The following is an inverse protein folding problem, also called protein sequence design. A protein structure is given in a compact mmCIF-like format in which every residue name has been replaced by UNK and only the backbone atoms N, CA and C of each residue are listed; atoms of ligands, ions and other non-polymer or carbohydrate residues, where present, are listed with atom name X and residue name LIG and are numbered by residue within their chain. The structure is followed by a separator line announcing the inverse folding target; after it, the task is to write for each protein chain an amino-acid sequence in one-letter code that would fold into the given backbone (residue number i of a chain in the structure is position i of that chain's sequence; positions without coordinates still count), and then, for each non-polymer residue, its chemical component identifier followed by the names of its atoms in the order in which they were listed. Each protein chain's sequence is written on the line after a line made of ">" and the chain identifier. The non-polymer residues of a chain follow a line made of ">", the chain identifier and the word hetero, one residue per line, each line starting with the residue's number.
data_IF_329763896723
#
_entry.id   IF_329763896723
#
_cell.length_a   1.000
_cell.length_b   1.000
_cell.length_c   1.000
_cell.angle_alpha   90.00
_cell.angle_beta   90.00
_cell.angle_gamma   90.00
#
_symmetry.space_group_name_H-M   'P 1'
#
loop_
_entity.id
_entity.type
_entity.pdbx_description
1 polymer ?
#
# COMPACT_ATOMS: atom_id res chain seq x y z
N UNK A 1 11.90 -17.17 -19.04
CA UNK A 1 10.98 -16.53 -18.29
C UNK A 1 10.79 -15.29 -17.73
N UNK A 2 12.28 -15.19 -17.68
CA UNK A 2 12.63 -13.34 -16.75
C UNK A 2 12.38 -12.54 -17.72
N UNK A 3 12.25 -12.63 -19.08
CA UNK A 3 12.37 -11.72 -20.78
C UNK A 3 10.83 -11.15 -20.82
N UNK A 4 9.74 -12.29 -20.76
CA UNK A 4 8.35 -12.11 -21.02
C UNK A 4 7.55 -11.16 -19.86
N UNK A 5 7.11 -11.33 -18.50
CA UNK A 5 7.07 -10.44 -17.75
C UNK A 5 7.37 -9.29 -17.77
N UNK A 6 8.91 -8.96 -18.38
CA UNK A 6 9.61 -7.46 -17.74
C UNK A 6 9.10 -6.68 -19.33
N UNK A 7 9.01 -7.59 -20.41
CA UNK A 7 8.88 -6.87 -22.34
C UNK A 7 8.44 -5.70 -21.99
N UNK A 8 8.79 -4.52 -22.97
CA UNK A 8 7.90 -3.43 -22.91
C UNK A 8 6.30 -3.74 -23.13
N UNK A 9 5.63 -4.66 -23.71
CA UNK A 9 4.47 -5.30 -23.81
C UNK A 9 4.10 -5.63 -22.88
N UNK A 10 4.45 -6.16 -21.98
CA UNK A 10 4.19 -6.54 -20.36
C UNK A 10 3.91 -5.16 -20.04
N UNK A 11 5.02 -4.49 -19.80
CA UNK A 11 4.68 -3.07 -18.94
C UNK A 11 3.77 -2.65 -19.47
N UNK A 12 3.59 -2.21 -20.21
CA UNK A 12 2.05 -1.91 -20.68
C UNK A 12 0.72 -2.49 -19.85
N UNK A 13 0.74 -3.59 -20.01
CA UNK A 13 -0.20 -4.18 -19.38
C UNK A 13 -0.37 -4.42 -17.93
N UNK A 14 0.68 -3.96 -17.40
CA UNK A 14 1.13 -3.82 -15.83
C UNK A 14 0.74 -2.03 -15.29
N UNK A 15 0.74 -1.09 -16.54
CA UNK A 15 0.93 0.25 -16.21
C UNK A 15 -1.03 0.26 -16.04
N UNK A 16 -1.69 -0.62 -17.15
CA UNK A 16 -3.27 -0.27 -17.55
C UNK A 16 -3.49 -0.59 -15.92
N UNK A 17 -3.00 -2.19 -15.16
CA UNK A 17 -3.74 -2.49 -14.35
C UNK A 17 -3.57 -1.84 -12.97
N UNK A 18 -2.12 -1.32 -12.88
CA UNK A 18 -2.22 0.39 -11.92
C UNK A 18 -3.12 1.21 -11.98
N UNK A 19 -2.84 1.57 -12.85
CA UNK A 19 -4.17 2.79 -13.29
C UNK A 19 -5.21 2.63 -12.87
N UNK A 20 -5.52 1.52 -13.41
CA UNK A 20 -7.29 1.05 -12.79
C UNK A 20 -7.06 0.72 -11.87
N UNK A 21 -6.42 -0.51 -11.02
CA UNK A 21 -6.11 -0.36 -9.16
C UNK A 21 -6.64 1.00 -8.55
N UNK A 22 -5.29 1.80 -9.01
CA UNK A 22 -5.14 3.33 -8.54
C UNK A 22 -7.13 4.12 -8.81
N UNK A 23 -7.40 3.79 -9.70
CA UNK A 23 -8.50 4.54 -9.98
C UNK A 23 -10.02 4.44 -9.29
N UNK A 24 -9.69 2.60 -8.71
CA UNK A 24 -10.83 2.35 -7.25
C UNK A 24 -9.98 2.56 -5.72
N UNK A 25 -8.91 3.05 -6.10
CA UNK A 25 -8.41 3.49 -4.61
C UNK A 25 -8.40 4.69 -4.83
N UNK A 26 -8.91 5.75 -5.39
CA UNK A 26 -9.20 7.46 -5.60
C UNK A 26 -10.73 7.47 -5.71
N UNK A 27 -11.31 6.42 -6.36
CA UNK A 27 -12.99 6.97 -6.02
C UNK A 27 -13.45 6.30 -4.30
N UNK A 28 -13.16 5.45 -4.16
CA UNK A 28 -13.38 5.04 -2.82
C UNK A 28 -12.72 5.76 -1.74
N UNK A 29 -11.52 6.44 -1.78
CA UNK A 29 -10.51 7.68 -0.50
C UNK A 29 -11.66 9.08 -1.40
N UNK A 30 -11.79 9.60 -2.14
CA UNK A 30 -12.86 10.58 -2.45
C UNK A 30 -14.22 10.67 -1.97
N UNK A 31 -14.91 9.51 -2.37
CA UNK A 31 -15.86 9.30 -1.65
C UNK A 31 -15.92 9.73 -0.25
N UNK A 32 -15.19 9.30 0.46
CA UNK A 32 -14.74 9.40 1.98
C UNK A 32 -14.90 10.55 2.41
N UNK A 33 -13.92 11.10 1.66
CA UNK A 33 -12.83 12.07 2.42
C UNK A 33 -13.89 13.36 2.07
N UNK A 34 -14.92 13.83 1.08
CA UNK A 34 -15.84 14.43 0.75
C UNK A 34 -17.14 14.42 0.94
N UNK A 35 -17.94 13.10 0.82
CA UNK A 35 -18.83 12.56 1.62
C UNK A 35 -18.81 12.38 3.37
N UNK A 36 -17.99 12.86 3.92
CA UNK A 36 -17.83 12.36 5.37
C UNK A 36 -17.42 10.73 6.28
N UNK A 37 -16.73 9.94 6.41
CA UNK A 37 -16.29 9.06 7.00
C UNK A 37 -16.01 8.60 8.41
N UNK A 38 -16.69 7.73 8.63
CA UNK A 38 -17.06 7.02 10.20
C UNK A 38 -16.73 5.66 10.62
N UNK A 39 -16.26 5.14 10.78
CA UNK A 39 -15.78 3.63 10.71
C UNK A 39 -16.14 3.33 12.18
N UNK A 40 -16.63 4.24 12.84
CA UNK A 40 -17.46 3.85 14.97
C UNK A 40 -18.46 2.61 14.45
N UNK A 41 -19.52 2.69 13.57
CA UNK A 41 -20.62 1.57 13.19
C UNK A 41 -19.97 0.45 12.58
N UNK A 42 -19.02 0.31 12.18
CA UNK A 42 -18.29 -0.51 11.23
C UNK A 42 -17.29 -1.04 11.97
N UNK A 43 -16.73 -0.45 12.73
CA UNK A 43 -15.51 -1.55 13.71
C UNK A 43 -16.81 -2.07 14.71
N UNK A 44 -17.53 -2.22 15.24
CA UNK A 44 -18.63 -2.12 15.96
C UNK A 44 -19.54 -3.49 15.41
N UNK A 45 -19.67 -3.48 13.83
CA UNK A 45 -20.21 -4.48 13.50
C UNK A 45 -19.22 -5.88 13.17
N UNK A 46 -17.95 -5.37 12.79
CA UNK A 46 -16.44 -6.49 13.47
C UNK A 46 -16.47 -7.05 14.32
N UNK A 47 -17.25 -6.71 15.12
CA UNK A 47 -17.17 -7.49 17.18
C UNK A 47 -18.40 -8.47 17.09
N UNK A 48 -19.68 -7.84 16.67
CA UNK A 48 -20.43 -8.50 16.61
C UNK A 48 -20.42 -9.99 15.07
N UNK A 49 -19.23 -10.18 14.10
CA UNK A 49 -19.37 -10.60 13.24
C UNK A 49 -18.08 -11.72 13.74
N UNK A 50 -17.49 -11.37 15.10
CA UNK A 50 -16.64 -12.11 15.48
C UNK A 50 -17.14 -13.28 16.62
N UNK A 51 -18.40 -13.14 16.86
CA UNK A 51 -19.40 -13.92 17.76
C UNK A 51 -20.52 -14.37 17.01
N UNK A 52 -20.73 -15.73 17.59
CA UNK A 52 -22.54 -16.58 16.85
C UNK A 52 -21.87 -17.88 16.85
N UNK A 53 -22.44 -19.03 15.73
CA UNK A 53 -22.42 -20.07 15.27
C UNK A 53 -21.52 -20.00 14.04
N UNK A 54 -21.35 -19.09 13.20
CA UNK A 54 -20.58 -19.24 12.24
C UNK A 54 -19.97 -17.70 11.76
N UNK A 55 -18.43 -17.56 13.01
CA UNK A 55 -18.31 -16.04 13.21
C UNK A 55 -17.04 -15.83 11.87
N UNK A 56 -17.54 -14.49 11.23
CA UNK A 56 -16.89 -14.46 9.86
C UNK A 56 -15.82 -13.48 10.11
N UNK A 57 -15.26 -13.10 11.31
CA UNK A 57 -14.00 -12.38 11.74
C UNK A 57 -13.54 -13.37 13.04
N UNK A 58 -12.09 -13.13 12.59
CA UNK A 58 -11.34 -14.08 13.86
C UNK A 58 -10.97 -13.03 15.16
N UNK A 59 -11.01 -13.77 16.07
CA UNK A 59 -11.03 -13.89 17.68
C UNK A 59 -10.12 -12.61 17.93
N UNK A 60 -8.77 -13.06 17.31
CA UNK A 60 -7.71 -12.25 17.53
C UNK A 60 -7.77 -10.92 17.01
N UNK A 61 -8.72 -10.70 15.92
CA UNK A 61 -8.14 -9.69 15.39
C UNK A 61 -9.35 -8.72 15.69
N UNK A 62 -10.99 -9.48 16.31
CA UNK A 62 -12.15 -8.73 17.09
C UNK A 62 -10.94 -8.17 18.66
N UNK A 63 -10.19 -8.69 18.95
CA UNK A 63 -9.21 -8.36 20.56
C UNK A 63 -8.45 -6.85 19.91
N UNK A 64 -7.82 -6.89 18.73
CA UNK A 64 -6.71 -6.09 18.17
C UNK A 64 -8.46 -4.87 17.96
N UNK A 65 -9.19 -4.80 17.11
CA UNK A 65 -10.23 -3.85 17.56
C UNK A 65 -10.79 -3.23 18.36
N UNK A 66 -10.76 -4.28 19.09
CA UNK A 66 -12.03 -3.61 20.55
C UNK A 66 -10.88 -2.93 21.28
N UNK A 67 -9.15 -3.46 21.89
CA UNK A 67 -8.38 -2.84 22.37
C UNK A 67 -7.94 -1.75 21.53
N UNK A 68 -7.71 -1.50 20.16
CA UNK A 68 -6.96 -0.75 19.96
C UNK A 68 -7.85 0.16 18.92
N UNK A 69 -8.54 -0.23 17.77
CA UNK A 69 -9.09 0.42 16.51
C UNK A 69 -10.13 1.38 16.77
N UNK A 70 -10.99 0.66 17.87
CA UNK A 70 -12.33 1.44 19.01
C UNK A 70 -11.77 2.66 19.16
N UNK A 71 -10.92 2.81 20.63
CA UNK A 71 -10.58 3.57 20.97
C UNK A 71 -9.74 4.92 20.41
N UNK A 72 -8.88 4.53 19.10
CA UNK A 72 -8.45 5.24 18.22
C UNK A 72 -9.13 5.89 16.65
N UNK A 73 -10.61 5.65 16.85
CA UNK A 73 -11.34 5.34 15.95
C UNK A 73 -11.28 7.01 14.96
N UNK A 74 -11.20 8.11 15.80
CA UNK A 74 -10.63 9.44 15.19
C UNK A 74 -9.33 9.38 14.48
N UNK A 75 -8.30 8.54 14.51
CA UNK A 75 -7.78 8.51 14.03
C UNK A 75 -7.66 7.91 12.88
N UNK A 76 -8.60 6.55 12.89
CA UNK A 76 -9.29 5.42 11.75
C UNK A 76 -9.96 6.41 10.71
N UNK A 77 -10.41 7.25 11.60
CA UNK A 77 -11.48 8.27 10.50
C UNK A 77 -10.80 9.05 9.39
N UNK A 78 -9.51 9.79 9.51
CA UNK A 78 -8.55 10.22 9.17
C UNK A 78 -8.01 9.02 8.12
N UNK A 79 -7.09 8.40 8.69
CA UNK A 79 -6.25 7.70 8.24
C UNK A 79 -6.82 6.65 7.13
N UNK A 80 -8.09 5.85 6.77
CA UNK A 80 -8.46 5.12 5.84
C UNK A 80 -9.00 5.98 4.59
N UNK A 81 -9.80 7.16 4.92
CA UNK A 81 -10.16 7.79 3.59
C UNK A 81 -8.94 8.61 3.23
N UNK A 82 -7.52 9.21 3.35
CA UNK A 82 -6.64 9.87 3.01
C UNK A 82 -5.50 8.87 2.74
N UNK A 83 -5.22 7.82 3.12
CA UNK A 83 -4.79 6.42 2.54
C UNK A 83 -5.11 5.90 1.34
N UNK A 84 -6.60 5.87 1.17
CA UNK A 84 -7.37 5.03 0.23
C UNK A 84 -6.89 6.52 -1.25
N UNK A 85 -6.97 7.82 -0.65
CA UNK A 85 -6.99 8.73 -1.40
C UNK A 85 -5.57 8.79 -2.49
N UNK A 86 -4.31 8.78 -1.41
CA UNK A 86 -3.11 9.25 -1.28
C UNK A 86 -2.66 7.84 -2.64
N UNK A 87 -2.95 6.91 -2.37
CA UNK A 87 -2.81 5.19 -2.77
C UNK A 87 -3.27 5.12 -4.16
N UNK A 88 -4.17 5.74 -4.25
CA UNK A 88 -5.21 6.13 -5.39
C UNK A 88 -4.32 7.20 -6.60
N UNK A 89 -4.09 8.47 -6.03
CA UNK A 89 -3.07 9.27 -6.45
C UNK A 89 -1.63 8.48 -6.70
N UNK A 90 -0.73 7.79 -5.85
CA UNK A 90 0.27 7.38 -5.94
C UNK A 90 0.62 6.44 -7.27
N UNK A 91 -0.69 5.25 -7.14
CA UNK A 91 -1.05 4.60 -8.66
C UNK A 91 -1.00 4.71 -9.81
N UNK A 92 -2.16 5.95 -9.90
CA UNK A 92 -2.35 6.84 -10.87
C UNK A 92 -1.10 7.28 -11.74
N UNK A 93 -0.63 8.42 -11.00
CA UNK A 93 0.41 8.74 -11.70
C UNK A 93 2.09 7.76 -11.68
N UNK A 94 1.94 6.93 -10.50
CA UNK A 94 2.68 6.12 -10.52
C UNK A 94 4.69 6.58 -10.32
N UNK A 95 4.19 7.82 -9.04
CA UNK A 95 5.30 8.46 -8.46
C UNK A 95 5.57 7.89 -6.97
N UNK A 96 5.16 7.11 -6.70
CA UNK A 96 5.46 5.71 -5.61
C UNK A 96 4.79 4.67 -5.47
N UNK A 97 4.74 4.10 -6.64
CA UNK A 97 3.92 2.47 -7.04
C UNK A 97 4.10 1.91 -6.07
N UNK A 98 5.72 1.57 -5.60
CA UNK A 98 5.83 0.68 -4.47
C UNK A 98 4.86 0.31 -2.89
N UNK A 99 5.56 1.90 -2.69
CA UNK A 99 4.87 1.87 -1.16
C UNK A 99 3.28 2.40 -1.14
N UNK A 100 3.16 2.90 -2.55
CA UNK A 100 0.96 2.99 -3.11
C UNK A 100 0.28 1.56 -2.65
N UNK A 101 1.27 0.30 -3.65
CA UNK A 101 0.76 -0.85 -3.63
C UNK A 101 1.06 -1.49 -2.20
N UNK A 102 2.07 -1.20 -1.46
CA UNK A 102 2.13 -2.23 -0.35
C UNK A 102 0.99 -1.31 0.93
N UNK A 103 0.99 0.22 1.21
CA UNK A 103 -0.04 0.80 1.89
C UNK A 103 -1.48 -0.06 1.08
N UNK A 104 -1.97 -0.12 0.01
CA UNK A 104 -3.15 -0.09 -0.37
C UNK A 104 -3.52 -2.19 0.01
N UNK A 105 -2.56 -2.83 -0.26
CA UNK A 105 -2.36 -4.51 0.05
C UNK A 105 -2.43 -4.43 1.43
N UNK A 106 -2.00 -4.01 2.34
CA UNK A 106 -2.22 -3.55 3.62
C UNK A 106 -3.70 -3.16 4.17
N UNK A 107 -4.31 -2.04 3.43
CA UNK A 107 -5.73 -1.56 3.86
C UNK A 107 -6.86 -2.94 3.52
N UNK A 108 -6.50 -3.52 2.09
CA UNK A 108 -7.24 -4.26 1.63
C UNK A 108 -7.11 -5.75 3.20
N UNK A 109 -6.11 -6.13 3.18
CA UNK A 109 -6.02 -7.22 4.05
C UNK A 109 -6.84 -6.88 5.14
N UNK A 110 -6.68 -5.50 5.92
CA UNK A 110 -7.12 -4.89 7.35
C UNK A 110 -8.79 -5.35 6.92
N UNK A 111 -9.19 -5.10 5.88
CA UNK A 111 -10.58 -4.71 5.70
C UNK A 111 -11.15 -6.23 5.02
N UNK A 112 -10.16 -7.17 4.64
CA UNK A 112 -10.42 -8.72 4.61
C UNK A 112 -10.76 -9.56 6.34
N UNK A 113 -10.09 -9.23 6.96
CA UNK A 113 -9.46 -9.54 8.13
C UNK A 113 -10.99 -9.02 9.22
N UNK A 114 -11.58 -7.58 9.20
CA UNK A 114 -12.68 -7.52 9.38
C UNK A 114 -14.06 -7.48 8.71
N UNK A 115 -14.01 -8.64 7.69
CA UNK A 115 -14.86 -9.34 7.15
C UNK A 115 -15.67 -9.03 6.33
N UNK A 116 -14.51 -8.02 5.43
CA UNK A 116 -15.59 -7.49 4.11
C UNK A 116 -14.84 -7.62 3.19
N UNK A 117 -15.75 -8.82 2.28
CA UNK A 117 -14.72 -9.77 1.21
C UNK A 117 -15.66 -9.68 -0.33
N UNK A 118 -16.29 -7.68 -0.29
CA UNK A 118 -16.76 -7.87 -1.28
C UNK A 118 -15.66 -7.49 -2.39
N UNK A 119 -15.08 -6.30 -2.69
CA UNK A 119 -14.02 -6.01 -3.97
C UNK A 119 -12.80 -6.60 -3.52
N UNK A 120 -12.26 -6.53 -2.23
CA UNK A 120 -11.15 -6.16 -1.60
C UNK A 120 -10.22 -7.52 -1.87
N UNK A 121 -10.66 -8.34 -2.40
CA UNK A 121 -9.46 -9.89 -2.27
C UNK A 121 -9.18 -9.66 -3.41
N UNK A 122 -10.01 -9.18 -4.51
CA UNK A 122 -9.16 -8.66 -5.94
C UNK A 122 -8.63 -7.63 -6.03
N UNK A 123 -8.84 -6.40 -5.86
CA UNK A 123 -7.88 -5.29 -5.36
C UNK A 123 -6.41 -5.97 -4.22
N UNK A 124 -6.36 -6.64 -3.33
CA UNK A 124 -5.41 -7.15 -2.48
C UNK A 124 -4.32 -8.31 -3.49
N UNK A 125 -5.18 -8.85 -4.04
CA UNK A 125 -4.08 -9.99 -5.19
C UNK A 125 -3.67 -9.18 -6.01
N UNK A 126 -4.48 -8.02 -7.23
CA UNK A 126 -3.69 -7.30 -8.02
C UNK A 126 -2.17 -6.26 -7.38
N UNK A 127 -2.69 -5.89 -6.16
CA UNK A 127 -1.68 -5.05 -5.38
C UNK A 127 -0.43 -5.94 -5.34
N UNK A 128 -0.75 -7.41 -4.75
CA UNK A 128 0.38 -8.01 -4.84
C UNK A 128 1.05 -8.68 -5.79
N UNK A 129 0.53 -9.00 -6.81
CA UNK A 129 0.67 -9.19 -8.38
C UNK A 129 1.76 -8.59 -9.28
N UNK A 130 1.25 -7.09 -8.77
CA UNK A 130 2.10 -5.57 -8.80
C UNK A 130 2.97 -5.42 -8.45
N UNK A 131 3.47 -5.97 -7.10
CA UNK A 131 4.27 -5.72 -6.60
C UNK A 131 5.65 -6.55 -6.82
N UNK A 132 5.06 -7.96 -6.73
CA UNK A 132 5.80 -9.18 -7.70
C UNK A 132 7.00 -8.64 -9.35
N UNK A 133 5.98 -7.89 -9.71
CA UNK A 133 6.20 -7.57 -11.12
C UNK A 133 7.56 -6.91 -11.18
N UNK A 134 7.69 -5.96 -10.01
CA UNK A 134 8.79 -4.74 -9.51
C UNK A 134 8.89 -3.89 -10.96
N UNK A 135 9.82 -3.95 -11.49
CA UNK A 135 10.68 -2.42 -12.38
C UNK A 135 9.13 -2.48 -13.53
N UNK A 136 8.70 -3.62 -13.75
CA UNK A 136 7.81 -3.27 -15.31
C UNK A 136 6.47 -2.71 -14.84
N UNK A 137 6.31 -2.66 -13.51
CA UNK A 137 4.54 -2.35 -13.22
C UNK A 137 5.33 -0.47 -12.79
N UNK A 138 6.29 0.23 -12.92
CA UNK A 138 6.78 1.45 -13.02
C UNK A 138 7.43 1.60 -13.89
N UNK A 139 7.39 0.89 -15.07
CA UNK A 139 8.48 1.60 -16.09
C UNK A 139 7.74 2.49 -17.27
N UNK A 140 6.51 2.95 -17.19
CA UNK A 140 5.50 3.88 -17.03
C UNK A 140 4.91 4.63 -16.25
N UNK A 141 5.64 4.63 -15.46
CA UNK A 141 5.05 5.61 -13.71
C UNK A 141 6.40 7.22 -13.67
N UNK A 142 6.21 7.76 -13.03
CA UNK A 142 6.66 8.61 -12.84
C UNK A 142 8.38 8.62 -12.36
N UNK A 143 7.97 7.28 -10.97
CA UNK A 143 8.74 6.78 -10.31
C UNK A 143 10.20 6.45 -11.73
N UNK A 144 10.03 6.22 -12.69
CA UNK A 144 11.17 6.27 -13.70
C UNK A 144 11.82 7.23 -13.92
N UNK A 145 11.27 8.27 -13.62
CA UNK A 145 12.50 9.68 -13.92
C UNK A 145 13.17 9.82 -12.32
N UNK A 146 11.84 9.63 -11.25
CA UNK A 146 12.48 9.68 -9.80
C UNK A 146 13.95 8.77 -9.79
N UNK A 147 13.32 7.41 -9.30
CA UNK A 147 14.20 6.27 -8.72
C UNK A 147 16.23 6.83 -9.55
N UNK A 148 16.31 7.07 -10.50
CA UNK A 148 17.69 7.39 -11.08
C UNK A 148 18.12 8.37 -10.07
N UNK A 149 17.88 9.32 -9.98
CA UNK A 149 17.65 10.62 -8.51
C UNK A 149 17.73 10.40 -7.58
N UNK A 150 17.47 9.61 -6.95
CA UNK A 150 17.26 9.02 -5.99
C UNK A 150 18.69 7.97 -5.68
N UNK A 151 18.56 6.99 -6.56
CA UNK A 151 19.44 6.12 -6.44
C UNK A 151 21.18 6.86 -6.61
N UNK A 152 21.34 7.66 -7.54
CA UNK A 152 22.42 8.84 -7.52
C UNK A 152 22.95 9.48 -6.12
N UNK A 153 21.81 10.12 -5.57
CA UNK A 153 22.13 10.69 -4.19
C UNK A 153 22.24 10.13 -2.81
N UNK A 154 21.61 8.37 -3.16
CA UNK A 154 22.30 7.50 -2.03
C UNK A 154 23.93 7.10 -2.43
N UNK A 155 24.20 6.58 -3.89
CA UNK A 155 25.63 6.23 -3.77
C UNK A 155 26.73 7.48 -3.71
N UNK A 156 26.39 8.93 -3.61
CA UNK A 156 26.62 9.45 -3.24
C UNK A 156 27.49 9.91 -1.87
N UNK A 157 26.29 9.59 -1.45
CA UNK A 157 26.56 9.57 0.33
C UNK A 157 27.13 8.26 0.52
N UNK A 158 26.89 7.12 -0.08
CA UNK A 158 28.41 6.13 0.43
C UNK A 158 29.63 6.12 0.35
N UNK A 159 30.28 6.87 -1.01
CA UNK A 159 31.01 7.00 -1.34
C UNK A 159 31.90 8.62 -0.67
N UNK A 160 31.02 8.98 0.56
CA UNK A 160 31.38 10.01 1.38
C UNK A 160 31.52 9.56 2.72
N UNK A 161 31.23 8.79 3.03
CA UNK A 161 32.12 8.29 4.28
C UNK A 161 33.58 8.03 4.31
N UNK A 162 34.63 8.86 5.12
CA UNK A 162 35.80 8.93 5.11
C UNK A 162 36.22 7.61 5.90
N UNK A 163 37.21 7.11 4.93
CA UNK A 163 37.51 5.67 5.40
C UNK A 163 38.08 6.35 6.42
N UNK A 164 38.60 5.35 7.79
CA UNK A 164 39.05 6.47 9.38
C UNK A 164 40.25 5.56 8.63
N UNK A 165 41.62 6.38 7.87
CA UNK A 165 42.60 5.52 7.56
C UNK A 165 43.46 5.56 9.30
N UNK A 166 43.52 4.32 9.82
CA UNK A 166 44.31 3.76 10.41
C UNK A 166 45.43 4.08 11.06
N UNK A 167 45.27 5.55 11.97
CA UNK A 167 46.76 6.15 13.02
C UNK A 167 47.53 5.14 12.63
N UNK A 168 48.79 5.19 12.53
CA UNK A 168 49.78 4.11 12.56
C UNK A 168 50.50 4.93 13.02
N UNK A 169 50.81 5.02 14.09
CA UNK A 169 51.74 5.30 15.73
C UNK A 169 53.34 4.31 15.10
N UNK A 170 54.23 5.28 15.07
CA UNK A 170 55.61 5.56 15.06
C UNK A 170 55.77 4.66 16.41
N UNK A 171 56.87 4.10 16.49
CA UNK A 171 57.88 2.78 17.54
C UNK A 171 57.71 3.27 18.52
#
# INVERSE_FOLDING_TARGET
>A
MKNFIKGPQMAVVWTVLRVWLGVQWLTAGWGKVVGGFDAGGFLQGVLANATGEAPTVQAWYATFVEGFAIPNVGLINILIPWGELLVGIGLILGAATIPALIAGAFMNLNFLLAGTLSTNPILYTLAIVLLFTGAASYYYGVDRFIAPYIKARFNKKAKTKPTDKTVNFPA
#
